data_IF_471559433648
#
_entry.id   IF_471559433648
#
_cell.length_a   1.000
_cell.length_b   1.000
_cell.length_c   1.000
_cell.angle_alpha   90.00
_cell.angle_beta   90.00
_cell.angle_gamma   90.00
#
_symmetry.space_group_name_H-M   'P 1'
#
loop_
_entity.id
_entity.type
_entity.pdbx_description
1 polymer ?
#
# COMPACT_ATOMS: atom_id res chain seq x y z
N UNK A 1 -6.13 11.97 -28.60
CA UNK A 1 -5.62 11.18 -29.15
C UNK A 1 -6.72 10.13 -28.85
N UNK A 2 -7.55 9.46 -29.62
CA UNK A 2 -8.71 8.46 -29.84
C UNK A 2 -8.51 7.24 -28.65
N UNK A 3 -8.59 7.49 -27.86
CA UNK A 3 -8.00 6.29 -26.49
C UNK A 3 -8.67 5.04 -27.12
N UNK A 4 -10.23 4.97 -27.90
CA UNK A 4 -11.00 3.64 -28.12
C UNK A 4 -10.48 3.18 -29.09
N UNK A 5 -9.67 3.84 -30.20
CA UNK A 5 -9.04 3.20 -31.60
C UNK A 5 -7.92 2.38 -30.93
N UNK A 6 -7.31 2.96 -29.79
CA UNK A 6 -5.63 2.98 -29.81
C UNK A 6 -5.96 1.19 -28.85
N UNK A 7 -7.06 0.80 -27.84
CA UNK A 7 -7.69 -0.08 -27.78
C UNK A 7 -8.34 -1.15 -28.31
N UNK A 8 -8.09 -0.81 -29.65
CA UNK A 8 -8.93 -1.81 -30.72
C UNK A 8 -10.51 -1.92 -29.97
N UNK A 9 -11.06 -0.82 -29.99
CA UNK A 9 -12.67 -0.86 -29.06
C UNK A 9 -13.27 -0.07 -30.32
N UNK A 10 -13.47 -0.39 -31.78
CA UNK A 10 -13.92 0.01 -32.66
C UNK A 10 -15.40 -0.47 -33.16
N UNK A 11 -16.05 -1.23 -32.26
CA UNK A 11 -17.50 -1.55 -32.43
C UNK A 11 -18.79 -0.52 -32.18
N UNK A 12 -18.78 -0.68 -33.55
CA UNK A 12 -20.35 0.50 -34.09
C UNK A 12 -21.31 -0.04 -32.57
N UNK A 13 -21.51 1.20 -32.16
CA UNK A 13 -22.63 1.30 -31.33
C UNK A 13 -23.75 2.19 -31.52
N UNK A 14 -25.36 1.04 -31.77
CA UNK A 14 -26.05 1.56 -32.28
C UNK A 14 -27.45 1.88 -31.57
N UNK A 15 -27.07 1.32 -30.09
CA UNK A 15 -28.34 1.71 -29.18
C UNK A 15 -27.80 2.18 -28.03
N UNK A 16 -28.09 2.12 -26.36
CA UNK A 16 -27.56 2.65 -25.15
C UNK A 16 -27.50 1.48 -24.42
N UNK A 17 -28.02 0.33 -24.96
CA UNK A 17 -27.77 -1.31 -24.11
C UNK A 17 -26.30 -1.77 -24.73
N UNK A 18 -25.81 -1.47 -25.98
CA UNK A 18 -24.67 -1.05 -26.36
C UNK A 18 -23.31 -1.21 -25.61
N UNK A 19 -23.65 -0.18 -24.73
CA UNK A 19 -22.43 0.27 -23.93
C UNK A 19 -21.98 -0.78 -22.74
N UNK A 20 -22.75 -2.15 -22.66
CA UNK A 20 -22.28 -2.95 -21.84
C UNK A 20 -21.29 -3.68 -23.08
N UNK A 21 -21.13 -4.00 -24.25
CA UNK A 21 -20.52 -4.40 -24.99
C UNK A 21 -19.19 -3.47 -24.80
N UNK A 22 -19.35 -2.34 -25.14
CA UNK A 22 -17.81 -1.20 -25.17
C UNK A 22 -17.04 -1.22 -23.95
N UNK A 23 -18.21 -1.45 -22.31
CA UNK A 23 -17.31 -1.91 -21.59
C UNK A 23 -16.23 -2.91 -21.44
N UNK A 24 -17.21 -4.28 -21.71
CA UNK A 24 -16.21 -5.59 -22.14
C UNK A 24 -15.47 -5.53 -23.06
N UNK A 25 -15.25 -4.80 -23.75
CA UNK A 25 -13.84 -4.64 -24.83
C UNK A 25 -12.86 -3.56 -24.44
N UNK A 26 -13.43 -2.42 -23.65
CA UNK A 26 -12.38 -1.98 -22.62
C UNK A 26 -11.48 -2.68 -22.19
N UNK A 27 -12.37 -3.40 -21.17
CA UNK A 27 -11.98 -4.66 -20.03
C UNK A 27 -10.91 -5.36 -20.28
N UNK A 28 -11.59 -6.31 -21.68
CA UNK A 28 -10.58 -6.69 -22.54
C UNK A 28 -9.07 -6.51 -22.74
N UNK A 29 -9.33 -4.90 -23.21
CA UNK A 29 -8.04 -4.73 -23.32
C UNK A 29 -7.60 -4.55 -22.94
N UNK A 30 -8.18 -3.86 -21.41
CA UNK A 30 -7.35 -2.87 -20.23
C UNK A 30 -6.47 -4.45 -19.54
N UNK A 31 -7.46 -5.58 -19.39
CA UNK A 31 -6.76 -6.78 -18.19
C UNK A 31 -6.28 -7.92 -19.11
N UNK A 32 -6.53 -7.97 -20.50
CA UNK A 32 -6.10 -8.93 -21.30
C UNK A 32 -5.21 -8.73 -22.17
N UNK A 33 -5.61 -7.86 -23.13
CA UNK A 33 -4.91 -7.42 -24.42
C UNK A 33 -3.49 -7.33 -24.12
N UNK A 34 -3.15 -6.16 -23.66
CA UNK A 34 -2.17 -5.63 -23.29
C UNK A 34 -1.15 -6.14 -22.82
N UNK A 35 -1.51 -7.21 -21.64
CA UNK A 35 -0.14 -8.00 -20.93
C UNK A 35 -0.35 -9.39 -21.48
N UNK A 36 -1.64 -9.84 -22.46
CA UNK A 36 -1.50 -11.39 -22.79
C UNK A 36 0.32 -11.68 -23.50
N UNK A 37 0.50 -10.88 -24.52
CA UNK A 37 2.04 -10.66 -25.22
C UNK A 37 3.22 -11.43 -24.35
N UNK A 38 3.08 -10.42 -23.28
CA UNK A 38 4.04 -9.80 -22.17
C UNK A 38 4.04 -11.47 -21.07
N UNK A 39 2.90 -11.91 -20.82
CA UNK A 39 2.69 -13.41 -20.40
C UNK A 39 3.14 -14.50 -20.66
N UNK A 40 2.43 -14.48 -22.44
CA UNK A 40 3.18 -15.30 -22.95
C UNK A 40 4.59 -15.60 -23.39
N UNK A 41 5.62 -14.72 -23.31
CA UNK A 41 6.90 -14.30 -23.24
C UNK A 41 7.57 -15.00 -22.01
N UNK A 42 6.89 -14.57 -21.40
CA UNK A 42 6.97 -14.44 -19.72
C UNK A 42 6.76 -16.37 -19.71
N UNK A 43 6.14 -16.94 -19.81
CA UNK A 43 5.96 -18.44 -19.98
C UNK A 43 6.65 -19.23 -20.64
N UNK A 44 6.97 -18.55 -21.74
CA UNK A 44 8.14 -18.79 -22.66
C UNK A 44 9.36 -19.07 -22.25
N UNK A 45 9.70 -17.47 -21.51
CA UNK A 45 11.03 -17.88 -21.12
C UNK A 45 11.39 -18.90 -19.52
N UNK A 46 10.33 -18.77 -18.86
CA UNK A 46 10.33 -19.61 -17.99
C UNK A 46 10.04 -21.50 -18.44
N UNK A 47 9.71 -21.85 -19.64
CA UNK A 47 9.91 -22.92 -20.26
C UNK A 47 11.21 -23.33 -20.69
N UNK A 48 12.34 -22.34 -21.34
CA UNK A 48 13.18 -22.18 -21.76
C UNK A 48 14.17 -23.48 -21.35
N UNK A 49 14.80 -23.09 -19.78
CA UNK A 49 15.55 -24.24 -19.09
C UNK A 49 14.63 -25.01 -18.18
N UNK A 50 13.39 -25.65 -18.50
CA UNK A 50 12.24 -26.22 -17.67
C UNK A 50 12.01 -25.83 -16.45
N UNK A 51 12.51 -24.32 -16.07
CA UNK A 51 12.15 -24.17 -14.52
C UNK A 51 10.36 -23.83 -14.64
N UNK A 52 9.58 -23.70 -15.71
CA UNK A 52 8.42 -23.60 -15.71
C UNK A 52 7.54 -25.29 -15.19
N UNK A 53 8.42 -26.09 -15.68
CA UNK A 53 8.06 -27.25 -15.35
C UNK A 53 8.22 -27.72 -13.46
N UNK A 54 9.03 -27.72 -13.26
CA UNK A 54 10.09 -27.22 -11.52
C UNK A 54 8.95 -26.91 -10.94
N UNK A 55 8.25 -25.39 -11.37
CA UNK A 55 7.32 -24.90 -10.56
C UNK A 55 5.80 -25.51 -10.32
N UNK A 56 5.22 -26.54 -11.66
CA UNK A 56 4.26 -27.16 -11.50
C UNK A 56 4.15 -28.24 -11.09
N UNK A 57 5.48 -29.04 -10.80
CA UNK A 57 5.82 -29.90 -9.79
C UNK A 57 5.97 -29.94 -8.55
N UNK A 58 6.21 -28.92 -8.13
CA UNK A 58 6.89 -28.10 -6.73
C UNK A 58 6.21 -27.22 -6.35
N UNK A 59 4.93 -26.86 -6.58
CA UNK A 59 4.54 -25.65 -6.29
C UNK A 59 4.80 -24.81 -4.97
N UNK A 60 4.46 -26.21 -3.93
CA UNK A 60 5.03 -25.54 -2.18
C UNK A 60 6.22 -24.94 -2.27
N UNK A 61 7.19 -25.45 -2.58
CA UNK A 61 8.72 -24.77 -2.70
C UNK A 61 8.79 -23.42 -3.36
N UNK A 62 8.57 -23.65 -4.37
CA UNK A 62 8.49 -21.91 -5.69
C UNK A 62 7.75 -21.26 -4.75
N UNK A 63 6.62 -21.28 -4.30
CA UNK A 63 5.87 -20.61 -3.63
C UNK A 63 6.11 -19.53 -2.60
N UNK A 64 7.42 -19.47 -1.86
CA UNK A 64 8.18 -18.24 -1.10
C UNK A 64 9.27 -17.67 -1.72
N UNK A 65 10.02 -18.22 -3.27
CA UNK A 65 10.48 -17.72 -4.32
C UNK A 65 9.45 -16.80 -5.07
N UNK A 66 8.27 -17.33 -5.42
CA UNK A 66 7.70 -16.47 -6.39
C UNK A 66 5.98 -15.58 -6.07
N UNK A 67 6.10 -15.82 -5.01
CA UNK A 67 4.84 -15.33 -4.26
C UNK A 67 4.79 -14.72 -3.10
N UNK A 68 4.53 -13.56 -3.37
CA UNK A 68 4.81 -12.65 -1.69
C UNK A 68 3.91 -13.57 -0.71
N UNK A 69 5.03 -13.91 0.21
CA UNK A 69 4.25 -14.08 1.57
C UNK A 69 4.15 -13.18 2.81
N UNK A 70 2.56 -12.44 3.00
CA UNK A 70 2.57 -11.67 4.25
C UNK A 70 3.49 -12.20 5.54
N UNK A 71 4.53 -11.45 5.57
CA UNK A 71 5.29 -11.68 7.25
C UNK A 71 4.86 -10.69 8.06
N UNK A 72 4.07 -10.84 9.40
CA UNK A 72 3.96 -10.16 10.18
C UNK A 72 4.63 -9.27 10.45
N UNK A 73 4.51 -7.95 10.41
CA UNK A 73 4.85 -6.62 10.45
C UNK A 73 5.61 -6.79 12.31
N UNK A 74 7.03 -6.85 12.48
CA UNK A 74 7.37 -6.91 13.49
C UNK A 74 7.43 -5.72 14.04
N UNK A 75 8.09 -5.49 15.11
CA UNK A 75 8.62 -4.00 16.08
C UNK A 75 10.14 -4.17 15.10
N UNK A 76 10.49 -5.24 15.29
CA UNK A 76 12.03 -4.84 14.55
C UNK A 76 12.47 -4.30 13.25
N UNK A 77 10.97 -5.00 12.34
CA UNK A 77 10.95 -4.76 11.01
C UNK A 77 11.04 -3.43 10.89
N UNK A 78 9.89 -2.24 11.82
CA UNK A 78 9.75 -1.24 11.75
C UNK A 78 10.47 -0.45 12.34
N UNK A 79 11.76 -0.91 13.34
CA UNK A 79 12.53 -0.28 13.84
C UNK A 79 13.82 0.05 13.03
N UNK A 80 13.61 -0.74 11.81
CA UNK A 80 14.42 -0.75 10.65
C UNK A 80 14.04 1.00 9.78
N UNK A 81 12.68 1.15 9.68
CA UNK A 81 12.36 1.95 8.75
C UNK A 81 12.02 3.50 9.27
N UNK A 82 12.00 3.53 10.75
CA UNK A 82 11.81 4.47 11.63
C UNK A 82 12.84 4.36 12.63
N UNK A 83 13.95 5.20 13.43
CA UNK A 83 14.32 5.15 14.34
C UNK A 83 13.50 5.60 16.06
N UNK A 84 12.80 4.06 16.18
CA UNK A 84 12.06 4.10 17.23
C UNK A 84 12.58 3.94 18.63
N UNK A 85 11.84 4.82 19.70
CA UNK A 85 12.53 4.91 20.63
C UNK A 85 11.83 3.96 21.95
N UNK A 86 11.73 2.79 22.22
CA UNK A 86 10.82 2.31 23.31
C UNK A 86 10.93 2.66 24.62
N UNK A 87 9.87 2.39 25.44
CA UNK A 87 10.00 2.60 27.00
C UNK A 87 10.61 1.07 27.26
N UNK A 88 11.56 1.26 28.74
CA UNK A 88 12.35 0.06 29.30
C UNK A 88 11.60 -1.31 29.61
N UNK A 89 11.99 -2.47 28.83
CA UNK A 89 11.46 -3.74 29.38
C UNK A 89 10.92 -3.89 30.81
N UNK A 90 9.43 -4.13 30.26
CA UNK A 90 9.13 -4.73 31.50
C UNK A 90 7.86 -3.28 31.59
N UNK A 91 8.32 -2.23 31.40
CA UNK A 91 7.15 -0.80 32.01
C UNK A 91 5.92 -1.32 31.30
N UNK A 92 5.02 -0.67 32.31
CA UNK A 92 3.49 -0.27 32.03
C UNK A 92 2.95 0.55 30.48
N UNK A 93 4.50 1.31 29.95
CA UNK A 93 4.27 1.97 28.99
C UNK A 93 4.56 0.67 27.83
N UNK A 94 5.28 0.22 27.49
CA UNK A 94 5.40 -1.12 26.58
C UNK A 94 4.84 -2.05 26.37
N UNK A 95 3.96 -2.50 27.19
CA UNK A 95 2.50 -3.04 26.76
C UNK A 95 1.57 -2.23 26.28
N UNK A 96 1.55 -0.48 26.21
CA UNK A 96 0.70 -0.51 25.17
C UNK A 96 1.09 0.32 23.75
N UNK A 97 2.53 0.03 23.60
CA UNK A 97 2.64 0.01 22.69
C UNK A 97 2.67 -0.81 21.33
N UNK A 98 1.56 -2.15 21.22
CA UNK A 98 1.67 -2.87 20.84
C UNK A 98 1.48 -3.03 19.19
N UNK A 99 2.06 -4.11 18.31
CA UNK A 99 2.19 -4.30 16.63
C UNK A 99 0.68 -3.84 16.22
N UNK A 100 -0.42 -3.82 16.64
CA UNK A 100 -1.77 -3.82 16.40
C UNK A 100 -1.93 -1.77 15.87
N UNK A 101 -0.97 -1.42 16.91
CA UNK A 101 -1.09 0.46 16.47
C UNK A 101 0.15 0.83 15.26
N UNK A 102 1.46 0.11 15.59
CA UNK A 102 2.39 0.06 14.34
C UNK A 102 1.36 0.05 12.68
N UNK A 103 0.94 -1.08 13.03
CA UNK A 103 0.05 -1.44 11.27
C UNK A 103 -0.79 -0.53 11.23
N UNK A 104 -1.32 0.08 12.40
CA UNK A 104 -2.72 1.40 11.90
C UNK A 104 -1.69 2.67 11.31
N UNK A 105 -0.85 3.35 12.05
CA UNK A 105 0.27 4.04 11.81
C UNK A 105 0.90 4.31 10.52
N UNK A 106 1.21 2.92 10.38
CA UNK A 106 1.88 2.55 8.60
C UNK A 106 0.65 2.42 7.77
N UNK A 107 -0.29 2.48 7.89
CA UNK A 107 -1.40 2.43 6.89
C UNK A 107 -2.25 3.82 6.61
N UNK A 108 -2.23 4.42 8.19
CA UNK A 108 -2.03 5.88 7.84
C UNK A 108 -0.99 6.72 7.19
N UNK A 109 0.30 6.44 7.08
CA UNK A 109 0.94 7.35 6.34
C UNK A 109 1.34 6.91 4.90
N UNK A 110 1.26 5.81 4.85
CA UNK A 110 1.77 5.20 3.71
C UNK A 110 0.25 4.59 2.77
N UNK A 111 -1.08 4.21 3.43
CA UNK A 111 -2.19 3.39 2.39
C UNK A 111 -1.65 1.78 2.96
N UNK A 112 -0.90 1.26 3.33
CA UNK A 112 -0.07 -0.08 3.52
C UNK A 112 -0.33 -0.60 4.92
N UNK A 113 -1.14 -1.33 5.15
CA UNK A 113 -1.30 -2.25 6.09
C UNK A 113 0.16 -3.15 6.68
N UNK A 114 1.10 -3.21 5.50
CA UNK A 114 2.03 -3.51 5.58
C UNK A 114 3.05 -3.72 4.72
N UNK A 115 4.59 -4.00 4.47
CA UNK A 115 5.22 -3.01 3.84
C UNK A 115 5.72 -3.84 2.34
N UNK A 116 5.85 -3.37 1.33
CA UNK A 116 5.69 -4.34 -0.12
C UNK A 116 6.30 -4.87 0.00
N UNK A 117 6.76 -5.89 -0.75
CA UNK A 117 8.25 -6.86 -1.68
C UNK A 117 9.51 -6.29 -1.48
N UNK A 118 9.05 -5.14 -2.89
CA UNK A 118 10.02 -4.16 -3.56
C UNK A 118 10.15 -2.96 -2.24
N UNK A 119 9.74 -3.13 -0.95
CA UNK A 119 9.91 -1.59 -0.27
C UNK A 119 9.08 -0.51 -0.76
N UNK A 120 9.41 0.40 -0.29
CA UNK A 120 8.43 1.80 -0.15
C UNK A 120 9.26 2.42 -1.08
N UNK A 121 8.52 3.50 -2.18
CA UNK A 121 8.75 4.64 -2.91
C UNK A 121 8.00 4.83 -3.40
N UNK A 122 8.54 6.67 -2.99
CA UNK A 122 9.48 6.86 -2.45
C UNK A 122 9.72 6.79 -0.93
N UNK A 123 10.85 6.93 -0.18
CA UNK A 123 10.70 6.02 0.75
C UNK A 123 10.00 7.11 2.19
N UNK A 124 9.06 6.26 3.45
CA UNK A 124 8.58 6.85 4.02
C UNK A 124 9.32 8.08 4.95
N UNK A 125 8.51 9.31 4.93
CA UNK A 125 9.09 10.55 5.61
C UNK A 125 8.19 11.00 6.40
N UNK A 126 8.82 11.73 7.76
CA UNK A 126 8.26 12.43 8.58
C UNK A 126 8.00 13.87 8.26
N UNK A 127 7.42 14.85 8.49
CA UNK A 127 7.73 16.46 7.75
C UNK A 127 6.70 16.96 9.01
N UNK A 128 7.22 18.57 9.44
CA UNK A 128 6.84 18.80 10.92
C UNK A 128 5.76 19.87 10.43
N UNK A 129 4.74 20.06 10.89
CA UNK A 129 3.73 21.18 10.69
C UNK A 129 4.42 23.03 11.41
N UNK A 130 4.88 23.64 10.75
CA UNK A 130 5.60 24.75 11.55
C UNK A 130 4.41 26.04 11.35
N UNK A 131 3.07 25.93 11.11
CA UNK A 131 2.48 26.95 10.99
C UNK A 131 1.57 27.31 12.06
N UNK A 132 1.86 28.50 12.68
CA UNK A 132 1.09 28.42 13.74
C UNK A 132 -0.61 29.37 13.43
N UNK A 133 -0.49 29.25 11.99
CA UNK A 133 -1.85 30.45 12.23
C UNK A 133 -3.26 29.52 12.82
N UNK A 134 -3.22 28.53 13.06
CA UNK A 134 -4.12 27.32 13.37
C UNK A 134 -4.22 27.36 14.67
N UNK A 135 -5.59 27.55 15.40
CA UNK A 135 -5.79 27.42 16.77
C UNK A 135 -4.96 25.84 17.60
N UNK A 136 -4.29 25.85 18.16
CA UNK A 136 -3.35 24.53 18.69
C UNK A 136 -4.24 23.32 18.93
N UNK A 137 -5.31 23.32 19.06
CA UNK A 137 -6.67 22.72 19.82
C UNK A 137 -7.22 21.94 18.22
N UNK A 138 -6.87 22.42 17.07
CA UNK A 138 -7.19 22.14 15.29
C UNK A 138 -6.10 21.19 14.66
N UNK A 139 -4.51 21.39 15.06
CA UNK A 139 -3.46 20.87 14.57
C UNK A 139 -3.63 18.92 14.91
N UNK A 140 -4.52 18.34 13.67
CA UNK A 140 -4.10 16.83 13.49
C UNK A 140 -3.25 16.43 13.19
N UNK A 141 -2.37 15.39 12.92
CA UNK A 141 -1.60 14.34 11.98
C UNK A 141 -2.19 14.49 10.64
N UNK A 142 -1.12 14.53 9.67
CA UNK A 142 -1.92 14.78 8.82
C UNK A 142 -0.85 13.21 7.58
N UNK A 143 -1.35 12.80 6.92
CA UNK A 143 -0.78 11.98 5.78
C UNK A 143 -0.57 12.74 4.92
N UNK A 144 0.30 12.11 3.59
CA UNK A 144 0.40 11.93 2.10
C UNK A 144 1.09 10.51 1.57
N UNK A 145 -0.16 9.74 1.48
CA UNK A 145 0.32 8.47 1.25
C UNK A 145 0.62 8.29 -0.13
N UNK A 146 0.72 8.97 -1.24
CA UNK A 146 1.41 9.07 -2.49
C UNK A 146 2.64 9.26 -2.25
N UNK A 147 3.13 10.20 -1.16
CA UNK A 147 4.86 9.83 -1.20
C UNK A 147 5.10 9.65 0.50
N UNK A 148 4.18 8.32 0.74
CA UNK A 148 4.84 8.08 1.89
C UNK A 148 4.75 8.88 2.80
N UNK A 149 4.28 9.66 3.32
CA UNK A 149 4.56 11.44 4.11
C UNK A 149 3.80 11.76 5.34
N UNK A 150 4.30 11.22 6.50
CA UNK A 150 3.44 11.34 8.04
C UNK A 150 3.82 12.88 8.58
N UNK A 151 2.66 13.83 8.18
CA UNK A 151 2.66 15.36 8.68
C UNK A 151 2.60 15.72 10.19
N UNK A 152 3.50 15.53 11.02
CA UNK A 152 3.35 16.06 12.49
C UNK A 152 3.20 17.27 13.16
N UNK A 153 2.01 17.50 13.67
CA UNK A 153 1.98 18.80 14.46
C UNK A 153 3.02 18.97 16.18
N UNK A 154 3.22 20.27 16.52
CA UNK A 154 4.31 20.50 17.22
C UNK A 154 3.17 20.95 18.19
N UNK A 155 3.42 19.70 19.40
CA UNK A 155 2.86 19.97 20.69
C UNK A 155 4.01 19.79 22.22
N UNK A 156 3.79 20.97 22.97
CA UNK A 156 4.21 21.05 24.11
C UNK A 156 4.38 20.05 25.13
N UNK A 157 2.72 19.04 24.92
CA UNK A 157 3.01 18.07 25.85
C UNK A 157 2.05 16.82 25.17
N UNK A 158 3.59 15.54 25.39
CA UNK A 158 2.86 14.26 24.69
C UNK A 158 1.30 13.76 25.19
N UNK A 159 0.89 14.37 25.93
CA UNK A 159 -0.39 13.85 26.28
C UNK A 159 -1.52 14.42 25.07
N UNK A 160 -1.07 15.55 24.59
CA UNK A 160 -1.64 16.47 23.79
C UNK A 160 -1.89 15.76 22.13
N UNK A 161 -0.41 15.72 22.20
CA UNK A 161 0.62 14.55 20.66
C UNK A 161 -0.52 13.26 20.66
N UNK A 162 -0.35 12.62 21.81
CA UNK A 162 -0.87 11.35 21.99
C UNK A 162 -2.24 11.01 21.39
N UNK A 163 -3.35 11.76 22.29
CA UNK A 163 -4.35 12.29 21.56
C UNK A 163 -4.64 12.29 20.44
N UNK A 164 -4.10 13.32 19.81
CA UNK A 164 -4.37 13.39 18.52
C UNK A 164 -3.72 12.76 17.24
N UNK A 165 -3.20 12.32 17.88
CA UNK A 165 -2.78 10.65 17.13
C UNK A 165 -3.19 9.96 17.20
N UNK A 166 -3.73 9.26 18.20
CA UNK A 166 -4.73 8.44 18.55
C UNK A 166 -6.27 8.47 17.95
N UNK A 167 -6.87 9.91 17.49
CA UNK A 167 -7.76 10.32 17.31
C UNK A 167 -7.73 10.37 15.50
N UNK A 168 -6.47 10.46 15.15
CA UNK A 168 -6.62 10.95 13.75
C UNK A 168 -6.51 9.47 12.84
N UNK A 169 -5.33 8.82 13.69
CA UNK A 169 -5.11 7.29 13.24
C UNK A 169 -6.64 6.48 13.64
N UNK A 170 -7.33 6.67 14.87
CA UNK A 170 -8.96 5.60 14.54
C UNK A 170 -9.63 6.33 13.93
N UNK A 171 -9.85 7.45 13.50
CA UNK A 171 -10.89 7.89 12.63
C UNK A 171 -10.25 7.92 11.12
N UNK A 172 -9.55 7.46 10.60
CA UNK A 172 -9.26 7.32 8.85
C UNK A 172 -9.55 6.16 8.94
N UNK A 173 -10.64 5.59 7.88
CA UNK A 173 -10.91 4.30 7.11
C UNK A 173 -10.29 4.75 5.91
N UNK A 174 -9.35 3.90 6.19
CA UNK A 174 -7.85 3.39 5.10
C UNK A 174 -8.73 3.40 3.44
N UNK A 175 -8.25 3.21 2.35
CA UNK A 175 -8.42 2.75 1.23
C UNK A 175 -8.01 1.18 1.57
N UNK A 176 -8.89 0.20 0.76
CA UNK A 176 -8.67 -1.30 0.91
C UNK A 176 -9.19 -2.14 2.19
N UNK A 177 -10.32 -1.75 3.06
CA UNK A 177 -10.48 -2.53 3.97
C UNK A 177 -11.89 -3.25 3.56
N UNK A 178 -10.96 -4.53 3.03
CA UNK A 178 -12.55 -5.55 2.91
C UNK A 178 -11.81 -6.57 4.37
#
# INVERSE_FOLDING_TARGET
QDYLANAGCLRPLKCIEDRDLLVQDILMFQVVHRVCGALERFVEGLNTLGVLNAIRMHPGSFRPLMCHEPSALTADIMDHLFHIRLSEVGSNKRRQEGPSKLGKILAFATGASVIPPVGFSPQPSIDFLHDHSSSPRRCLPMANTCINCLKLPLFDKYGDFRERMDFAVGNTQGFGRE
#
